data_IF_168460140931
#
_entry.id   IF_168460140931
#
_cell.length_a   1.000
_cell.length_b   1.000
_cell.length_c   1.000
_cell.angle_alpha   90.00
_cell.angle_beta   90.00
_cell.angle_gamma   90.00
#
_symmetry.space_group_name_H-M   'P 1'
#
loop_
_entity.id
_entity.type
_entity.pdbx_description
1 polymer ?
#
# COMPACT_ATOMS: atom_id res chain seq x y z
N UNK A 1 -7.45 15.91 -14.39
CA UNK A 1 -6.84 14.62 -13.73
C UNK A 1 -8.09 14.03 -13.19
N UNK A 2 -8.10 13.16 -13.24
CA UNK A 2 -9.56 12.11 -12.70
C UNK A 2 -9.07 12.15 -11.06
N UNK A 3 -9.78 12.69 -10.04
CA UNK A 3 -9.43 12.68 -8.43
C UNK A 3 -9.76 11.41 -8.30
N UNK A 4 -11.46 10.85 -8.67
CA UNK A 4 -11.52 9.43 -8.40
C UNK A 4 -10.51 8.26 -8.38
N UNK A 5 -9.39 8.38 -8.60
CA UNK A 5 -8.59 7.77 -8.90
C UNK A 5 -7.23 7.91 -8.24
N UNK A 6 -7.66 8.15 -6.64
CA UNK A 6 -6.22 8.75 -5.78
C UNK A 6 -6.05 7.82 -5.39
N UNK A 7 -6.29 7.02 -5.21
CA UNK A 7 -6.35 5.66 -4.61
C UNK A 7 -5.28 5.00 -5.46
N UNK A 8 -4.81 5.32 -6.15
CA UNK A 8 -3.78 4.50 -6.97
C UNK A 8 -2.70 5.40 -7.27
N UNK A 9 -1.63 4.48 -6.28
CA UNK A 9 -0.17 5.52 -6.89
C UNK A 9 0.70 5.03 -7.93
N UNK A 10 0.43 3.87 -8.58
CA UNK A 10 1.16 3.46 -9.74
C UNK A 10 0.46 2.49 -10.48
N UNK A 11 0.28 2.49 -12.08
CA UNK A 11 -0.43 1.94 -13.00
C UNK A 11 0.58 0.82 -13.28
N UNK A 12 1.19 -0.27 -13.55
CA UNK A 12 2.48 -0.61 -13.81
C UNK A 12 2.27 -1.42 -14.86
N UNK A 13 2.78 -2.21 -15.72
CA UNK A 13 2.64 -3.12 -16.45
C UNK A 13 2.42 -4.41 -15.95
N UNK A 14 2.94 -4.74 -15.05
CA UNK A 14 2.41 -6.15 -14.66
C UNK A 14 1.59 -6.29 -13.00
N UNK A 15 2.11 -4.84 -12.01
CA UNK A 15 0.71 -4.32 -11.27
C UNK A 15 0.42 -3.25 -10.88
N UNK A 16 -1.14 -3.41 -10.62
CA UNK A 16 -1.25 -1.73 -10.21
C UNK A 16 -0.88 -1.51 -8.50
N UNK A 17 -0.95 -0.40 -8.28
CA UNK A 17 -0.33 -0.35 -6.95
C UNK A 17 -0.98 0.76 -5.84
N UNK A 18 -1.69 0.03 -5.20
CA UNK A 18 -3.33 1.42 -4.36
C UNK A 18 -2.93 1.50 -2.95
N UNK A 19 -3.46 2.69 -2.28
CA UNK A 19 -3.46 2.95 -0.87
C UNK A 19 -4.41 2.19 -0.83
N UNK A 20 -4.24 1.70 0.74
CA UNK A 20 -5.95 1.37 1.33
C UNK A 20 -6.45 2.05 2.17
N UNK A 21 -7.83 2.69 1.91
CA UNK A 21 -8.20 3.12 2.81
C UNK A 21 -9.61 2.31 3.72
N UNK A 22 -9.58 2.72 4.66
CA UNK A 22 -10.69 2.42 5.75
C UNK A 22 -12.14 3.01 5.42
N UNK A 23 -12.91 2.59 6.06
CA UNK A 23 -14.25 2.53 6.26
C UNK A 23 -14.73 4.52 6.33
N UNK A 24 -13.55 5.19 7.17
CA UNK A 24 -13.68 6.44 6.94
C UNK A 24 -13.21 7.26 5.68
N UNK A 25 -12.67 6.63 4.84
CA UNK A 25 -12.35 6.54 3.71
C UNK A 25 -10.70 7.46 4.01
N UNK A 26 -10.03 6.84 5.17
CA UNK A 26 -8.86 7.36 5.54
C UNK A 26 -7.10 6.27 4.99
N UNK A 27 -6.58 6.79 4.40
CA UNK A 27 -5.33 5.96 4.27
C UNK A 27 -3.33 6.41 5.49
N UNK A 28 -3.43 5.58 6.01
CA UNK A 28 -2.95 6.05 7.26
C UNK A 28 -1.06 5.77 6.75
N UNK A 29 -1.21 5.10 5.54
CA UNK A 29 0.19 4.75 4.23
C UNK A 29 0.18 5.88 3.70
N UNK A 30 -0.99 6.74 3.47
CA UNK A 30 -1.04 7.97 2.28
C UNK A 30 -0.99 9.02 3.46
N UNK A 31 -1.13 9.17 4.28
CA UNK A 31 -0.76 10.28 4.97
C UNK A 31 0.38 10.06 5.36
N UNK A 32 0.90 8.78 6.13
CA UNK A 32 2.67 8.86 6.41
C UNK A 32 3.54 8.98 5.11
N UNK A 33 3.08 8.87 3.67
CA UNK A 33 3.58 9.23 2.70
C UNK A 33 4.14 10.64 2.20
N UNK A 34 2.47 11.60 2.70
CA UNK A 34 2.65 12.91 2.36
C UNK A 34 3.10 13.37 3.33
N UNK A 35 3.27 13.19 4.69
CA UNK A 35 4.70 13.47 5.95
C UNK A 35 5.71 13.20 5.52
N UNK A 36 6.43 12.58 4.40
CA UNK A 36 7.63 12.22 4.16
C UNK A 36 8.51 13.49 3.32
N UNK A 37 10.06 14.33 3.57
CA UNK A 37 10.39 14.55 2.65
C UNK A 37 10.50 13.98 1.36
N UNK A 38 10.94 15.22 -0.01
CA UNK A 38 10.99 14.69 -0.97
C UNK A 38 11.56 13.38 -1.41
N UNK A 39 12.83 13.39 -0.60
CA UNK A 39 13.73 12.20 -0.79
C UNK A 39 13.57 10.79 -0.90
N UNK A 40 12.50 10.83 0.87
CA UNK A 40 12.00 9.67 1.23
C UNK A 40 10.77 9.08 0.24
N UNK A 41 10.04 9.71 -0.31
CA UNK A 41 8.72 9.72 -1.41
C UNK A 41 9.77 9.45 -2.66
N UNK A 42 10.32 9.79 -3.27
CA UNK A 42 11.53 9.23 -4.55
C UNK A 42 11.69 8.01 -4.43
N UNK A 43 12.10 7.62 -2.70
CA UNK A 43 12.79 6.02 -2.36
C UNK A 43 12.07 5.42 -2.96
N UNK A 44 10.31 5.64 -2.43
CA UNK A 44 9.12 4.37 -2.13
C UNK A 44 8.77 4.10 -4.04
N UNK A 45 8.63 5.21 -4.26
CA UNK A 45 8.06 5.59 -5.83
C UNK A 45 8.83 4.74 -6.48
N UNK A 46 10.31 4.85 -6.37
CA UNK A 46 11.22 4.41 -7.12
C UNK A 46 11.18 2.56 -7.07
N UNK A 47 10.63 2.21 -5.58
CA UNK A 47 10.26 0.66 -5.58
C UNK A 47 9.13 0.51 -5.88
N UNK A 48 8.18 1.20 -5.68
CA UNK A 48 6.68 0.95 -6.58
C UNK A 48 6.36 0.66 -8.27
N UNK A 49 6.95 1.46 -8.65
CA UNK A 49 7.43 1.45 -10.12
C UNK A 49 8.13 0.31 -10.41
N UNK A 50 9.28 0.06 -9.73
CA UNK A 50 9.90 -1.14 -9.94
C UNK A 50 8.90 -2.39 -10.25
N UNK A 51 8.28 -2.85 -8.98
CA UNK A 51 7.61 -3.69 -9.04
C UNK A 51 6.29 -4.19 -9.76
N UNK A 52 6.09 -2.66 -10.12
CA UNK A 52 4.78 -2.54 -10.49
C UNK A 52 5.05 -2.48 -12.37
N UNK A 53 6.29 -2.82 -12.53
CA UNK A 53 6.83 -2.45 -14.18
C UNK A 53 7.30 -3.89 -14.10
N UNK A 54 7.57 -4.55 -13.68
CA UNK A 54 8.86 -5.71 -13.49
C UNK A 54 7.87 -6.90 -13.01
N UNK A 55 7.21 -6.56 -11.66
CA UNK A 55 6.46 -8.11 -11.41
C UNK A 55 7.02 -8.57 -10.10
N UNK A 56 8.36 -8.00 -9.87
CA UNK A 56 9.39 -8.17 -8.78
C UNK A 56 10.47 -7.52 -8.71
N UNK A 57 11.00 -7.64 -6.91
CA UNK A 57 12.10 -6.46 -6.74
C UNK A 57 13.19 -7.76 -5.76
N UNK A 58 14.45 -8.08 -6.47
CA UNK A 58 14.97 -8.97 -5.94
C UNK A 58 16.25 -8.90 -4.75
N UNK A 59 15.86 -8.05 -4.89
CA UNK A 59 16.95 -7.28 -3.24
C UNK A 59 16.02 -7.35 -2.04
N UNK A 60 15.94 -8.57 -1.24
CA UNK A 60 15.00 -8.41 0.26
C UNK A 60 15.52 -7.26 1.01
N UNK A 61 16.99 -6.74 0.93
CA UNK A 61 16.60 -5.04 1.38
C UNK A 61 15.71 -4.55 0.94
N UNK A 62 15.49 -4.26 -0.13
CA UNK A 62 14.41 -3.17 -0.45
C UNK A 62 12.88 -3.88 -0.79
N UNK A 63 12.83 -4.96 -0.38
CA UNK A 63 11.39 -5.82 -0.69
C UNK A 63 11.62 -7.23 0.03
N UNK A 64 10.77 -7.64 0.86
CA UNK A 64 10.31 -8.77 1.59
C UNK A 64 9.41 -9.35 2.05
N UNK A 65 9.16 -10.29 2.06
CA UNK A 65 8.05 -11.60 2.36
C UNK A 65 8.23 -11.19 3.99
N UNK A 66 7.21 -10.96 4.51
CA UNK A 66 7.02 -10.96 5.49
C UNK A 66 6.04 -11.80 6.52
N UNK A 67 5.81 -13.19 6.13
CA UNK A 67 5.12 -13.86 6.22
C UNK A 67 3.19 -13.45 6.30
N UNK A 68 2.68 -14.46 6.30
CA UNK A 68 1.15 -13.94 6.32
C UNK A 68 0.53 -13.67 4.98
N UNK A 69 1.63 -14.10 3.88
CA UNK A 69 0.81 -12.86 2.77
C UNK A 69 1.51 -11.33 2.63
N UNK A 70 1.75 -11.07 3.39
CA UNK A 70 2.45 -9.55 3.68
C UNK A 70 3.95 -9.49 3.28
N UNK A 71 3.94 -8.54 2.53
CA UNK A 71 5.31 -7.95 1.33
C UNK A 71 5.76 -6.88 2.22
N UNK A 72 7.22 -6.30 2.58
CA UNK A 72 7.06 -4.77 3.07
C UNK A 72 8.06 -3.89 1.98
N UNK A 73 8.12 -3.02 1.08
CA UNK A 73 8.53 -2.11 0.76
C UNK A 73 9.67 -1.32 1.61
N UNK A 74 10.47 -1.10 1.62
CA UNK A 74 11.63 -1.05 2.52
C UNK A 74 12.65 0.34 1.73
N UNK A 75 11.81 1.68 1.83
CA UNK A 75 12.66 2.92 1.67
C UNK A 75 12.84 3.15 2.74
N UNK A 76 14.60 3.25 3.25
CA UNK A 76 15.18 2.91 4.89
C UNK A 76 14.93 4.46 5.05
N UNK A 77 14.45 4.68 6.23
CA UNK A 77 14.27 4.08 7.45
C UNK A 77 12.65 3.41 7.53
N UNK A 78 12.40 3.92 6.39
CA UNK A 78 10.45 3.76 6.36
C UNK A 78 10.40 2.38 6.20
N UNK A 79 9.37 1.86 6.21
CA UNK A 79 8.36 0.18 5.88
C UNK A 79 6.95 0.71 5.42
N UNK A 80 6.63 -0.11 4.33
CA UNK A 80 5.04 0.19 3.70
C UNK A 80 5.20 -1.23 3.80
N UNK A 81 4.12 -1.34 4.76
CA UNK A 81 3.59 -2.92 4.54
C UNK A 81 2.13 -3.46 3.38
N UNK A 82 2.33 -4.15 2.55
CA UNK A 82 1.52 -4.67 1.34
C UNK A 82 1.29 -6.09 1.02
N UNK A 83 0.07 -5.95 0.60
CA UNK A 83 -0.30 -7.32 0.65
C UNK A 83 -0.68 -7.23 -1.37
N UNK A 84 -0.65 -8.58 -2.09
CA UNK A 84 -0.87 -8.63 -3.07
C UNK A 84 -2.29 -9.45 -3.44
N UNK A 85 -3.15 -9.24 -3.99
CA UNK A 85 -4.54 -9.54 -4.60
C UNK A 85 -4.93 -9.56 -5.80
N UNK A 86 -6.19 -10.30 -6.34
CA UNK A 86 -6.68 -10.51 -7.66
C UNK A 86 -7.04 -9.19 -8.37
N UNK A 87 -6.47 -9.32 -9.40
CA UNK A 87 -6.90 -8.42 -10.77
C UNK A 87 -5.12 -7.48 -11.04
N UNK A 88 -4.39 -8.17 -10.53
CA UNK A 88 -3.03 -7.88 -10.49
C UNK A 88 -2.58 -6.49 -10.05
N UNK A 89 -2.90 -6.56 -8.38
CA UNK A 89 -3.15 -5.33 -7.53
C UNK A 89 -2.22 -6.14 -6.74
N UNK A 90 -1.09 -4.64 -6.07
CA UNK A 90 -0.21 -4.37 -4.62
C UNK A 90 -1.57 -3.72 -3.58
N UNK A 91 -1.79 -3.64 -2.81
CA UNK A 91 -2.29 -3.05 -1.56
C UNK A 91 -1.83 -2.55 -0.77
N UNK A 92 -1.43 -1.36 -0.47
CA UNK A 92 -0.33 -0.36 0.66
C UNK A 92 -0.79 -0.52 1.61
N UNK A 93 -0.75 -1.00 2.67
CA UNK A 93 -1.90 -1.07 4.18
C UNK A 93 -1.80 -0.08 5.34
N UNK A 94 -0.30 -0.34 5.37
CA UNK A 94 -0.17 0.83 6.57
C UNK A 94 1.71 1.09 6.73
N UNK A 95 2.02 2.16 6.98
CA UNK A 95 3.37 2.18 6.94
C UNK A 95 4.03 2.71 8.83
N UNK A 96 4.71 2.53 8.55
CA UNK A 96 5.83 3.13 9.71
C UNK A 96 7.47 3.38 10.20
N UNK A 97 8.14 3.94 10.59
CA UNK A 97 9.49 4.13 11.00
C UNK A 97 10.21 2.99 11.40
N UNK A 98 11.08 2.57 11.10
CA UNK A 98 11.72 0.67 11.44
C UNK A 98 13.31 1.25 12.39
N UNK A 99 12.49 0.83 14.02
CA UNK A 99 13.37 1.20 14.81
C UNK A 99 14.24 -0.13 15.35
N UNK A 100 13.84 -0.95 15.33
CA UNK A 100 14.28 -2.43 15.44
C UNK A 100 14.47 -3.43 14.17
N UNK A 101 15.15 -4.14 14.22
CA UNK A 101 15.37 -5.36 13.48
C UNK A 101 14.38 -6.28 12.54
N UNK A 102 13.44 -6.73 13.79
CA UNK A 102 12.27 -7.05 13.58
C UNK A 102 11.17 -6.51 13.96
N UNK A 103 10.14 -6.87 12.17
CA UNK A 103 8.92 -6.20 12.01
C UNK A 103 8.34 -6.45 13.38
N UNK A 104 7.95 -5.18 13.97
CA UNK A 104 6.54 -5.23 15.07
C UNK A 104 5.56 -5.48 14.50
N UNK A 105 5.36 -6.68 15.55
CA UNK A 105 4.64 -7.32 15.83
C UNK A 105 3.08 -6.73 15.24
N UNK A 106 2.67 -5.21 16.32
CA UNK A 106 1.29 -4.26 15.68
C UNK A 106 1.50 -3.79 14.42
N UNK A 107 2.43 -3.78 13.80
CA UNK A 107 2.52 -3.06 12.65
C UNK A 107 2.02 -4.37 11.66
N UNK A 108 2.55 -5.95 11.56
CA UNK A 108 2.04 -6.50 10.86
C UNK A 108 0.21 -6.90 10.80
N UNK A 109 0.04 -7.12 12.41
CA UNK A 109 -1.49 -7.57 12.88
C UNK A 109 -2.14 -6.01 12.30
N UNK A 110 -1.65 -4.72 11.89
CA UNK A 110 -2.69 -3.75 11.26
C UNK A 110 -2.92 -3.61 9.79
N UNK A 111 -1.88 -4.74 9.29
CA UNK A 111 -1.75 -5.18 7.70
C UNK A 111 -2.59 -6.34 8.04
N UNK A 112 -2.18 -7.21 8.39
CA UNK A 112 -3.37 -8.63 8.31
C UNK A 112 -5.07 -8.21 8.14
N UNK A 113 -5.66 -7.16 9.39
CA UNK A 113 -6.60 -6.69 9.50
C UNK A 113 -6.79 -5.48 8.59
N UNK A 114 -5.81 -4.58 7.72
CA UNK A 114 -6.55 -3.50 6.49
C UNK A 114 -6.70 -4.72 5.77
N UNK A 115 -5.68 -5.99 5.27
CA UNK A 115 -6.34 -6.74 4.28
C UNK A 115 -7.82 -7.93 4.27
N UNK A 116 -8.03 -7.86 5.56
CA UNK A 116 -9.50 -8.50 6.00
C UNK A 116 -10.42 -7.31 5.91
N UNK A 117 -10.55 -6.48 6.10
CA UNK A 117 -11.12 -4.78 5.63
C UNK A 117 -11.30 -5.16 4.28
N UNK A 118 -10.16 -5.33 3.45
CA UNK A 118 -10.20 -4.82 2.15
C UNK A 118 -10.93 -5.89 1.50
N UNK A 119 -10.29 -7.55 1.48
CA UNK A 119 -11.48 -8.38 1.05
C UNK A 119 -12.51 -8.63 1.51
N UNK A 120 -13.28 -8.30 2.59
CA UNK A 120 -14.61 -8.51 2.95
C UNK A 120 -15.26 -7.28 2.00
N UNK A 121 -14.83 -6.40 2.07
CA UNK A 121 -15.46 -4.62 1.21
C UNK A 121 -15.69 -5.00 -0.09
N UNK A 122 -14.30 -5.27 -0.60
CA UNK A 122 -14.23 -5.75 -2.59
C UNK A 122 -15.45 -7.13 -2.32
N UNK A 123 -15.22 -8.23 -2.14
CA UNK A 123 -16.60 -8.85 -2.05
C UNK A 123 -17.82 -8.80 -1.97
N UNK A 124 -18.09 -7.71 -0.77
CA UNK A 124 -19.19 -7.22 -0.41
C UNK A 124 -19.79 -5.80 -1.73
N UNK A 125 -18.64 -5.27 -2.62
CA UNK A 125 -19.27 -4.50 -3.66
C UNK A 125 -18.73 -3.26 -3.22
N UNK A 126 -18.31 -2.86 -2.38
CA UNK A 126 -18.60 -1.24 -1.32
C UNK A 126 -17.29 -1.07 -1.42
N UNK A 127 -16.13 -1.37 -1.41
CA UNK A 127 -14.94 -0.82 -1.20
C UNK A 127 -14.55 0.22 -2.01
N UNK A 128 -14.56 0.11 -3.71
CA UNK A 128 -14.01 0.89 -4.52
C UNK A 128 -15.40 1.90 -4.53
N UNK A 129 -16.58 1.14 -4.66
CA UNK A 129 -18.24 2.28 -4.29
C UNK A 129 -17.91 3.34 -3.65
N UNK A 130 -17.25 3.08 -2.22
CA UNK A 130 -17.29 4.30 -1.48
C UNK A 130 -16.02 4.95 -1.74
N UNK A 131 -14.97 5.29 -2.12
CA UNK A 131 -14.00 6.13 -2.55
C UNK A 131 -14.43 6.78 -3.57
N UNK A 132 -15.53 6.30 -4.55
CA UNK A 132 -15.70 7.37 -5.86
C UNK A 132 -16.86 7.76 -5.54
N UNK A 133 -17.59 7.76 -4.42
CA UNK A 133 -18.89 8.41 -3.78
C UNK A 133 -17.98 9.28 -3.26
N UNK A 134 -17.21 8.98 -2.31
CA UNK A 134 -16.19 9.91 -1.29
C UNK A 134 -16.14 11.85 -2.45
N UNK A 135 -15.40 10.80 -3.66
CA UNK A 135 -14.72 11.66 -4.29
C UNK A 135 -15.68 12.64 -5.11
N UNK A 136 -17.09 12.05 -5.59
CA UNK A 136 -18.21 12.51 -6.23
C UNK A 136 -19.19 13.78 -5.33
N UNK A 137 -18.93 13.67 -3.83
CA UNK A 137 -19.19 14.05 -3.24
C UNK A 137 -18.16 15.90 -2.83
N UNK A 138 -16.81 15.73 -3.21
CA UNK A 138 -16.32 16.50 -2.78
C UNK A 138 -16.34 17.66 -4.18
#
# INVERSE_FOLDING_TARGET
MDDKEEYIVYKGEKFTVEWYFDENVKSQARDYFNGLEQSGQMKLLYLIKRLGDFGKISDKTKFNFEDDGIWAFKPKPDRFLSFFTSGQKVIITNAFEKKCQKLPKTEKEKAVKCRADYEARVKGGTYYDNLRKTDEES
#
